data_IF_204422044987
#
_entry.id   IF_204422044987
#
_cell.length_a   1.000
_cell.length_b   1.000
_cell.length_c   1.000
_cell.angle_alpha   90.00
_cell.angle_beta   90.00
_cell.angle_gamma   90.00
#
_symmetry.space_group_name_H-M   'P 1'
#
loop_
_entity.id
_entity.type
_entity.pdbx_description
1 polymer ?
#
# COMPACT_ATOMS: atom_id res chain seq x y z
N UNK A 1 -10.67 18.11 5.52
CA UNK A 1 -11.71 17.60 6.03
C UNK A 1 -12.99 17.65 5.59
N UNK A 2 -13.06 18.89 4.97
CA UNK A 2 -14.35 19.52 4.89
C UNK A 2 -14.09 18.96 3.25
N UNK A 3 -13.76 18.68 2.43
CA UNK A 3 -14.07 17.64 1.23
C UNK A 3 -14.66 16.16 1.38
N UNK A 4 -13.70 16.09 2.21
CA UNK A 4 -13.70 14.51 2.15
C UNK A 4 -15.30 13.98 3.63
N UNK A 5 -15.05 15.00 4.47
CA UNK A 5 -16.28 14.81 5.24
C UNK A 5 -17.95 15.07 4.52
N UNK A 6 -18.23 15.72 3.39
CA UNK A 6 -18.86 15.43 2.90
C UNK A 6 -19.80 14.02 2.24
N UNK A 7 -18.62 13.41 1.88
CA UNK A 7 -19.22 12.00 0.76
C UNK A 7 -19.70 11.07 1.57
N UNK A 8 -20.82 10.47 0.75
CA UNK A 8 -21.81 9.60 1.01
C UNK A 8 -21.47 7.83 0.88
N UNK A 9 -20.40 7.97 0.14
CA UNK A 9 -20.49 6.58 -0.78
C UNK A 9 -19.26 5.66 0.27
N UNK A 10 -18.44 6.23 0.92
CA UNK A 10 -17.38 5.25 1.69
C UNK A 10 -18.22 5.51 2.89
N UNK A 11 -17.82 3.42 3.90
CA UNK A 11 -17.96 3.30 4.56
C UNK A 11 -17.57 4.15 5.81
N UNK A 12 -15.95 4.18 5.64
CA UNK A 12 -15.51 4.93 6.72
C UNK A 12 -14.04 5.73 5.85
N UNK A 13 -13.46 7.02 6.32
CA UNK A 13 -12.33 7.31 5.85
C UNK A 13 -11.20 7.33 7.08
N UNK A 14 -10.27 7.08 6.71
CA UNK A 14 -9.16 7.67 7.18
C UNK A 14 -8.52 8.76 6.88
N UNK A 15 -7.58 9.66 7.70
CA UNK A 15 -6.74 10.85 6.78
C UNK A 15 -5.35 10.65 7.90
N UNK A 16 -4.11 10.51 7.45
CA UNK A 16 -2.99 9.92 7.78
C UNK A 16 -1.95 11.09 7.18
N UNK A 17 -0.99 11.41 8.25
CA UNK A 17 0.14 12.07 7.18
C UNK A 17 0.57 11.60 6.44
N UNK A 18 1.16 11.69 5.03
CA UNK A 18 2.09 10.92 3.54
C UNK A 18 3.68 10.80 4.62
N UNK A 19 3.87 9.95 4.23
CA UNK A 19 5.69 9.66 4.80
C UNK A 19 6.28 9.77 3.62
N UNK A 20 6.11 10.05 2.13
CA UNK A 20 6.68 10.29 1.15
C UNK A 20 6.88 11.86 0.88
N UNK A 21 6.04 12.49 1.21
CA UNK A 21 7.12 13.76 1.20
C UNK A 21 7.00 14.83 2.27
N UNK A 22 7.70 13.80 3.49
CA UNK A 22 8.63 14.63 4.34
C UNK A 22 9.83 14.67 4.51
N UNK A 23 10.45 14.30 3.77
CA UNK A 23 12.07 14.29 4.13
C UNK A 23 12.67 14.33 5.28
N UNK A 24 12.21 15.09 6.17
CA UNK A 24 12.83 15.68 7.23
C UNK A 24 12.43 15.65 8.78
N UNK A 25 11.24 15.09 8.36
CA UNK A 25 10.56 15.09 10.08
C UNK A 25 9.61 13.44 10.20
N UNK A 26 9.09 13.11 9.38
CA UNK A 26 7.90 12.30 9.48
C UNK A 26 8.04 10.70 9.61
N UNK A 27 9.57 10.19 9.09
CA UNK A 27 10.32 8.85 9.12
C UNK A 27 10.77 8.81 10.50
N UNK A 28 11.01 9.98 11.17
CA UNK A 28 12.11 9.61 11.87
C UNK A 28 12.00 10.74 13.08
N UNK A 29 11.12 10.34 14.09
CA UNK A 29 11.17 11.09 16.05
C UNK A 29 11.94 10.90 16.71
N UNK A 30 12.43 11.60 17.51
CA UNK A 30 13.16 11.09 18.79
C UNK A 30 11.70 11.10 19.93
N UNK A 31 11.71 9.89 20.60
CA UNK A 31 11.05 9.88 21.72
C UNK A 31 11.74 9.04 22.71
N UNK A 32 11.44 9.57 24.05
CA UNK A 32 12.11 9.29 25.51
C UNK A 32 10.67 9.31 26.43
N UNK A 33 11.10 8.57 27.91
CA UNK A 33 10.58 8.91 28.96
C UNK A 33 11.15 10.73 29.50
N UNK A 34 9.84 10.72 30.47
CA UNK A 34 10.07 12.21 31.31
C UNK A 34 11.75 11.86 32.19
N UNK A 35 12.07 12.15 31.93
CA UNK A 35 13.61 12.34 33.16
C UNK A 35 14.55 10.83 32.23
N UNK A 36 14.27 10.33 31.21
CA UNK A 36 15.45 9.34 30.62
C UNK A 36 16.08 10.12 29.43
N UNK A 37 17.48 9.67 29.57
CA UNK A 37 18.60 9.81 28.93
C UNK A 37 18.37 10.09 27.53
N UNK A 38 17.74 8.31 27.27
CA UNK A 38 18.12 7.67 26.00
C UNK A 38 17.37 8.01 25.34
N UNK A 39 17.02 8.59 23.65
CA UNK A 39 15.93 9.41 23.09
C UNK A 39 16.00 8.49 22.10
N UNK A 40 15.20 7.38 21.25
CA UNK A 40 15.46 6.38 20.72
C UNK A 40 14.89 7.01 19.35
N UNK A 41 15.64 6.53 18.29
CA UNK A 41 14.81 7.28 17.13
C UNK A 41 13.52 6.31 16.54
N UNK A 42 12.21 6.80 16.38
CA UNK A 42 11.07 5.99 15.94
C UNK A 42 10.49 6.47 14.72
N UNK A 43 10.04 5.90 14.27
CA UNK A 43 9.16 6.14 12.87
C UNK A 43 7.62 6.08 13.21
N UNK A 44 7.46 7.98 13.13
CA UNK A 44 6.11 8.28 13.45
C UNK A 44 5.12 8.58 12.37
N UNK A 45 3.71 8.17 12.55
CA UNK A 45 2.60 8.44 11.19
C UNK A 45 1.54 9.38 12.71
N UNK A 46 1.69 10.24 11.78
CA UNK A 46 -0.31 11.37 12.44
C UNK A 46 -1.42 10.38 11.49
N UNK A 47 -2.34 10.54 12.04
CA UNK A 47 -3.26 9.90 11.68
C UNK A 47 -4.57 10.30 12.43
N UNK A 48 -6.03 10.40 12.06
CA UNK A 48 -7.04 10.55 12.78
C UNK A 48 -7.82 9.28 13.14
N UNK A 49 -9.04 9.48 14.21
CA UNK A 49 -9.62 8.30 14.80
C UNK A 49 -10.23 7.45 13.22
N UNK A 50 -10.69 7.91 12.58
CA UNK A 50 -10.87 6.90 11.18
C UNK A 50 -9.62 5.95 10.48
N UNK A 51 -8.68 6.73 11.37
CA UNK A 51 -7.46 5.47 10.72
C UNK A 51 -7.85 3.77 11.54
N UNK A 52 -8.43 4.46 12.69
CA UNK A 52 -8.02 2.82 13.90
C UNK A 52 -9.84 1.70 13.07
N UNK A 53 -10.60 2.32 12.34
CA UNK A 53 -11.49 1.80 11.73
C UNK A 53 -11.52 1.37 10.46
N UNK A 54 -11.09 1.90 9.67
CA UNK A 54 -10.37 1.64 8.83
C UNK A 54 -9.65 0.47 8.35
N UNK A 55 -8.76 0.89 9.35
CA UNK A 55 -7.32 -0.39 9.66
C UNK A 55 -7.57 -1.28 11.01
N UNK A 56 -8.17 -2.38 10.82
CA UNK A 56 -8.27 -2.85 11.83
C UNK A 56 -7.17 -3.48 12.95
N UNK A 57 -6.78 -2.99 14.02
CA UNK A 57 -5.60 -3.30 14.58
C UNK A 57 -5.83 -3.95 15.79
N UNK A 58 -5.14 -4.85 16.19
CA UNK A 58 -5.36 -5.91 17.73
C UNK A 58 -4.29 -5.04 19.08
N UNK A 59 -5.09 -4.28 19.65
CA UNK A 59 -4.50 -3.73 20.65
C UNK A 59 -4.32 -4.69 21.78
N UNK A 60 -3.02 -4.81 22.52
CA UNK A 60 -2.57 -5.02 23.39
C UNK A 60 -3.01 -4.80 24.85
N UNK A 61 -2.79 -3.43 25.20
CA UNK A 61 -3.21 -2.55 25.96
C UNK A 61 -3.78 -1.19 25.34
N UNK A 62 -4.27 -0.99 26.56
CA UNK A 62 -5.52 0.40 26.31
C UNK A 62 -6.34 0.60 25.04
N UNK A 63 -6.62 1.68 24.48
CA UNK A 63 -7.90 1.96 23.05
C UNK A 63 -6.87 2.47 22.33
N UNK A 64 -7.59 2.74 21.07
CA UNK A 64 -7.49 3.53 20.27
C UNK A 64 -7.58 5.41 21.05
N UNK A 65 -7.30 6.38 20.16
CA UNK A 65 -7.95 7.52 20.19
C UNK A 65 -9.15 7.64 19.89
N UNK A 66 -9.79 8.70 20.52
CA UNK A 66 -11.24 8.91 20.11
C UNK A 66 -11.26 9.90 19.30
N UNK A 67 -12.62 10.15 18.34
CA UNK A 67 -13.06 11.58 17.70
C UNK A 67 -12.66 13.09 18.46
N UNK A 68 -13.32 12.87 19.67
CA UNK A 68 -13.22 13.62 20.84
C UNK A 68 -11.83 14.61 21.33
N UNK A 69 -11.08 13.02 21.49
CA UNK A 69 -9.83 13.78 21.82
C UNK A 69 -8.78 14.06 20.76
N UNK A 70 -9.70 13.56 19.01
CA UNK A 70 -8.60 14.51 17.60
C UNK A 70 -8.81 15.72 17.44
N UNK A 71 -10.17 15.63 17.45
CA UNK A 71 -10.58 17.20 17.52
C UNK A 71 -10.36 18.29 18.22
N UNK A 72 -10.28 17.60 19.71
CA UNK A 72 -9.72 18.80 20.78
C UNK A 72 -8.52 19.05 20.83
N UNK A 73 -7.47 18.30 19.64
CA UNK A 73 -6.26 18.59 19.48
C UNK A 73 -5.11 18.19 20.76
N UNK A 74 -5.81 17.02 21.31
CA UNK A 74 -4.69 16.50 22.47
C UNK A 74 -3.66 15.31 22.13
N UNK A 75 -2.50 15.77 22.34
CA UNK A 75 -1.77 14.93 22.23
C UNK A 75 -1.83 13.26 22.62
N UNK A 76 -2.37 12.51 21.78
CA UNK A 76 -2.58 11.27 22.24
C UNK A 76 -1.41 10.48 21.14
N UNK A 77 -1.06 9.50 21.39
CA UNK A 77 -0.16 8.22 21.22
C UNK A 77 -0.89 6.97 21.31
N UNK A 78 -0.37 6.20 20.22
CA UNK A 78 -0.39 4.43 20.16
C UNK A 78 0.81 4.12 19.70
N UNK A 79 1.31 3.38 20.44
CA UNK A 79 3.07 2.49 20.29
C UNK A 79 2.63 1.29 19.92
N UNK A 80 3.61 1.13 18.67
CA UNK A 80 3.70 -0.90 18.61
C UNK A 80 4.09 -1.50 20.00
N UNK A 81 3.94 -2.99 19.79
CA UNK A 81 4.66 -3.50 20.84
C UNK A 81 5.86 -3.35 21.78
N UNK A 82 6.92 -3.98 20.22
CA UNK A 82 8.33 -3.43 20.22
C UNK A 82 8.66 -2.24 20.90
N UNK A 83 8.03 -1.14 20.43
CA UNK A 83 8.86 0.56 20.82
C UNK A 83 8.19 0.28 22.61
N UNK A 84 6.97 0.07 22.88
CA UNK A 84 6.40 -0.29 24.12
C UNK A 84 7.14 -0.81 24.96
N UNK A 85 7.71 -2.01 25.10
CA UNK A 85 8.48 -3.01 25.53
C UNK A 85 10.47 -2.19 25.48
N UNK A 86 10.58 -1.25 24.42
CA UNK A 86 12.30 -0.70 24.64
C UNK A 86 11.69 0.61 25.46
N UNK A 87 10.52 1.07 26.19
CA UNK A 87 10.25 2.68 26.94
C UNK A 87 10.47 1.89 27.62
N UNK A 88 9.28 1.00 27.95
CA UNK A 88 8.46 0.87 29.87
C UNK A 88 9.19 -0.40 30.12
N UNK A 89 9.76 -1.30 29.21
CA UNK A 89 10.39 -2.92 29.71
C UNK A 89 8.91 -3.31 29.81
N UNK A 90 8.92 -3.99 31.50
CA UNK A 90 7.34 -4.89 31.55
C UNK A 90 6.55 -4.26 32.45
N UNK A 91 6.28 -2.80 32.50
CA UNK A 91 5.64 -1.79 33.19
C UNK A 91 4.48 -1.49 31.88
N UNK A 92 3.18 -1.52 32.02
CA UNK A 92 2.05 -0.64 31.35
C UNK A 92 2.46 0.52 30.78
N UNK A 93 2.29 0.69 29.64
CA UNK A 93 2.52 1.73 29.11
C UNK A 93 1.54 3.03 28.50
N UNK A 94 0.03 2.22 29.14
CA UNK A 94 -1.40 2.65 28.84
C UNK A 94 -1.41 3.74 29.47
N UNK A 95 -1.26 5.02 29.41
CA UNK A 95 -1.86 6.35 30.42
C UNK A 95 -0.69 6.46 30.96
N UNK A 96 0.60 6.06 30.31
CA UNK A 96 1.92 6.64 30.89
C UNK A 96 2.79 7.86 29.67
N UNK A 97 3.25 9.41 30.03
CA UNK A 97 3.32 9.73 29.45
C UNK A 97 5.00 9.89 28.43
N UNK A 98 4.88 10.27 27.40
CA UNK A 98 5.89 9.94 26.80
C UNK A 98 6.46 11.47 26.10
N UNK A 99 7.53 11.66 25.79
CA UNK A 99 8.56 13.14 25.07
C UNK A 99 8.36 12.23 23.58
N UNK A 100 7.68 13.26 22.74
CA UNK A 100 8.14 12.64 21.05
C UNK A 100 8.29 14.43 20.79
N UNK A 101 9.61 14.09 20.35
CA UNK A 101 10.43 15.70 19.90
C UNK A 101 10.44 16.47 21.35
N UNK A 102 10.24 16.40 22.43
CA UNK A 102 10.15 17.18 23.94
C UNK A 102 8.93 17.92 23.55
N UNK A 103 7.91 17.75 23.30
CA UNK A 103 6.47 17.26 23.46
C UNK A 103 5.94 16.79 24.52
N UNK A 104 5.04 16.49 25.24
CA UNK A 104 4.10 15.90 25.66
C UNK A 104 3.24 15.15 24.99
N UNK A 105 3.28 13.74 25.29
CA UNK A 105 1.87 12.78 24.39
C UNK A 105 1.20 11.51 25.75
N UNK A 106 0.27 11.65 25.92
CA UNK A 106 -0.30 10.35 26.65
C UNK A 106 -0.08 9.34 25.87
N UNK A 107 0.21 7.78 25.76
CA UNK A 107 0.01 7.07 25.29
C UNK A 107 -1.56 6.27 25.80
N UNK A 108 -2.35 6.17 24.67
CA UNK A 108 -3.66 5.78 24.62
C UNK A 108 -3.95 4.22 24.62
N UNK A 109 -2.98 3.65 23.85
CA UNK A 109 -2.81 1.86 23.38
C UNK A 109 -1.41 1.56 23.32
N UNK A 110 -1.59 0.63 23.07
CA UNK A 110 -0.32 -0.51 22.60
C UNK A 110 -0.88 -1.62 21.55
N UNK A 111 -0.28 -1.56 20.05
CA UNK A 111 -1.25 -2.68 19.46
C UNK A 111 0.10 -3.75 18.90
N UNK A 112 -0.16 -4.45 18.26
CA UNK A 112 0.98 -5.36 18.03
C UNK A 112 1.64 -5.25 16.78
N UNK A 113 3.15 -5.37 16.58
CA UNK A 113 3.65 -4.95 15.72
C UNK A 113 3.52 -5.11 14.33
N UNK A 114 3.06 -3.94 13.31
CA UNK A 114 3.23 -4.33 11.74
C UNK A 114 3.73 -4.67 11.39
N UNK A 115 3.70 -5.27 10.04
CA UNK A 115 5.13 -5.44 9.26
C UNK A 115 4.90 -4.19 8.21
N UNK A 116 6.24 -4.41 8.06
CA UNK A 116 7.15 -2.93 7.23
C UNK A 116 6.78 -2.79 5.97
N UNK A 117 5.73 -4.13 5.18
CA UNK A 117 6.03 -4.14 3.61
C UNK A 117 4.90 -3.62 3.92
N UNK A 118 3.49 -3.47 4.33
CA UNK A 118 2.32 -2.55 4.54
C UNK A 118 2.79 -0.63 5.08
N UNK A 119 3.61 -0.50 4.35
CA UNK A 119 3.85 1.38 4.06
C UNK A 119 3.02 2.49 4.33
N UNK A 120 1.82 2.30 4.21
CA UNK A 120 0.96 3.15 3.82
C UNK A 120 -0.01 3.28 5.75
N UNK A 121 0.71 1.93 6.25
CA UNK A 121 0.03 1.83 7.52
C UNK A 121 0.87 1.40 8.82
N UNK A 122 2.38 1.06 8.36
CA UNK A 122 3.69 1.10 9.00
C UNK A 122 4.24 2.38 9.85
N UNK A 123 3.87 1.99 11.16
CA UNK A 123 5.10 2.43 12.03
C UNK A 123 5.40 2.69 13.04
N UNK A 124 6.02 3.43 14.15
CA UNK A 124 6.30 2.42 15.45
C UNK A 124 5.53 3.07 16.71
N UNK A 125 4.88 4.40 16.36
CA UNK A 125 4.24 5.57 16.71
C UNK A 125 2.97 6.25 16.08
N UNK A 126 1.82 6.12 16.59
CA UNK A 126 1.07 6.50 15.86
C UNK A 126 0.64 7.80 16.63
N UNK A 127 0.01 9.01 15.86
CA UNK A 127 -0.30 10.27 16.77
C UNK A 127 -1.88 10.76 16.21
N UNK A 128 -2.03 11.67 17.00
CA UNK A 128 -3.05 12.51 16.80
C UNK A 128 -2.40 13.59 15.49
N UNK A 129 -2.58 14.03 14.41
CA UNK A 129 -2.24 14.94 13.40
C UNK A 129 -2.59 16.34 13.83
N UNK A 130 -3.74 15.94 14.77
CA UNK A 130 -4.10 17.45 15.11
C UNK A 130 -3.43 17.99 16.34
N UNK A 131 -2.41 17.42 16.80
CA UNK A 131 -1.45 18.02 17.51
C UNK A 131 -0.18 18.20 16.86
N UNK A 132 0.11 17.71 16.03
CA UNK A 132 1.21 18.13 15.23
C UNK A 132 1.45 19.29 14.38
N UNK A 133 -0.08 20.37 14.16
CA UNK A 133 -0.47 21.32 13.72
C UNK A 133 0.65 22.27 13.79
N UNK A 134 0.87 23.01 15.10
CA UNK A 134 1.77 23.71 15.21
C UNK A 134 2.98 23.71 14.52
N UNK A 135 3.40 22.19 14.63
CA UNK A 135 5.23 22.11 13.85
C UNK A 135 4.69 21.90 12.62
N UNK A 136 3.89 21.48 11.77
CA UNK A 136 3.84 21.78 10.52
C UNK A 136 3.51 23.16 10.10
N UNK A 137 2.71 24.30 10.76
CA UNK A 137 2.59 25.25 10.30
C UNK A 137 3.57 26.11 10.54
N UNK A 138 4.25 26.08 11.33
CA UNK A 138 6.10 26.69 11.24
C UNK A 138 7.03 25.74 9.96
N UNK A 139 6.53 24.73 9.63
CA UNK A 139 7.16 23.88 8.38
C UNK A 139 6.97 24.08 7.07
N UNK A 140 5.62 24.92 6.94
CA UNK A 140 5.20 25.27 5.73
C UNK A 140 5.30 26.45 5.42
N UNK A 141 5.53 27.11 5.80
CA UNK A 141 5.28 28.63 6.24
C UNK A 141 3.72 29.45 5.98
N UNK A 142 3.72 30.88 6.21
CA UNK A 142 2.50 31.21 5.82
C UNK A 142 2.20 30.64 3.97
N UNK A 143 1.83 29.84 3.99
CA UNK A 143 0.82 29.50 2.63
C UNK A 143 -0.30 30.38 2.43
N UNK A 144 -0.89 30.80 2.42
CA UNK A 144 -2.43 31.15 2.17
C UNK A 144 -2.90 29.60 0.93
N UNK A 145 -3.25 28.57 1.45
CA UNK A 145 -3.70 27.98 0.74
C UNK A 145 -3.65 26.03 1.12
N UNK A 146 -4.65 25.28 0.51
CA UNK A 146 -4.57 24.00 1.25
C UNK A 146 -3.51 23.50 0.54
N UNK A 147 -2.27 23.52 0.75
CA UNK A 147 -1.06 22.44 0.68
C UNK A 147 -1.25 21.13 1.86
N UNK A 148 -1.91 20.18 2.16
CA UNK A 148 -1.75 19.52 2.89
C UNK A 148 -0.44 18.39 2.34
N UNK A 149 -0.44 18.21 3.46
CA UNK A 149 0.93 16.62 3.43
C UNK A 149 -0.11 15.44 4.12
N UNK A 150 -1.72 15.33 3.70
CA UNK A 150 -2.41 14.49 4.12
C UNK A 150 -3.18 13.69 3.50
N UNK A 151 -2.84 12.54 3.46
CA UNK A 151 -3.67 11.26 2.43
C UNK A 151 -4.51 10.97 3.09
N UNK A 152 -5.76 10.26 2.38
CA UNK A 152 -7.10 9.91 2.74
C UNK A 152 -6.89 8.53 2.26
N UNK A 153 -6.98 7.33 3.06
CA UNK A 153 -7.39 6.07 2.47
C UNK A 153 -8.87 6.05 2.75
N UNK A 154 -9.51 5.64 2.01
CA UNK A 154 -11.30 5.51 2.03
C UNK A 154 -11.94 4.21 2.10
N UNK A 155 -12.34 3.42 2.89
CA UNK A 155 -13.22 2.12 2.81
C UNK A 155 -14.12 1.97 2.16
N UNK A 156 -14.30 1.30 1.11
CA UNK A 156 -15.52 0.91 0.11
C UNK A 156 -16.35 -0.15 1.24
N UNK A 157 -17.72 -0.20 0.94
CA UNK A 157 -18.47 -1.40 0.96
C UNK A 157 -17.97 -2.70 0.14
N UNK A 158 -18.17 -2.14 -1.39
CA UNK A 158 -17.70 -3.01 -2.27
C UNK A 158 -16.44 -2.14 -3.34
N UNK A 159 -15.68 -2.89 -3.87
CA UNK A 159 -15.03 -2.39 -5.00
C UNK A 159 -15.38 -1.40 -6.37
N UNK A 160 -16.81 -2.21 -6.80
CA UNK A 160 -17.75 -1.62 -7.28
C UNK A 160 -17.94 -0.15 -7.51
N UNK A 161 -17.64 0.65 -6.54
CA UNK A 161 -18.13 1.62 -5.73
C UNK A 161 -17.22 2.70 -5.94
N UNK A 162 -16.48 2.58 -6.97
CA UNK A 162 -15.22 3.39 -6.95
C UNK A 162 -15.12 4.04 -7.78
N UNK A 163 -16.18 4.02 -8.99
CA UNK A 163 -16.64 4.77 -9.84
C UNK A 163 -17.36 6.19 -9.39
N UNK A 164 -18.14 5.50 -8.69
CA UNK A 164 -19.35 6.00 -8.24
C UNK A 164 -18.22 7.38 -6.86
N UNK A 165 -17.50 6.95 -6.45
CA UNK A 165 -16.74 7.28 -5.18
C UNK A 165 -15.68 8.59 -5.88
N UNK A 166 -15.49 8.45 -7.15
CA UNK A 166 -14.38 9.04 -7.94
C UNK A 166 -15.45 10.43 -8.70
N UNK A 167 -16.65 9.93 -8.72
CA UNK A 167 -17.57 10.90 -9.24
C UNK A 167 -18.09 11.92 -8.02
N UNK A 168 -18.46 11.58 -6.82
CA UNK A 168 -18.53 12.22 -5.75
C UNK A 168 -17.52 13.32 -5.19
N UNK A 169 -16.30 12.51 -5.54
CA UNK A 169 -15.00 13.68 -4.98
C UNK A 169 -14.98 14.51 -5.57
N UNK A 170 -14.85 14.27 -7.25
CA UNK A 170 -15.21 15.12 -8.42
C UNK A 170 -15.97 16.18 -7.80
N UNK A 171 -17.07 15.79 -7.84
CA UNK A 171 -18.06 17.33 -7.71
C UNK A 171 -18.04 17.78 -6.23
N UNK A 172 -17.55 17.03 -4.98
CA UNK A 172 -17.34 18.13 -4.12
C UNK A 172 -16.03 18.76 -4.16
N UNK A 173 -15.34 18.40 -4.51
CA UNK A 173 -13.81 19.02 -5.41
C UNK A 173 -14.46 20.71 -5.46
N UNK A 174 -15.06 20.45 -7.38
CA UNK A 174 -15.69 21.34 -7.52
C UNK A 174 -16.46 22.59 -7.06
N UNK A 175 -17.11 21.98 -5.75
CA UNK A 175 -17.90 22.58 -4.75
C UNK A 175 -17.52 23.56 -3.84
N UNK A 176 -15.41 22.69 -3.26
CA UNK A 176 -15.13 23.51 -2.51
C UNK A 176 -14.11 24.55 -3.34
N UNK A 177 -13.98 24.13 -4.58
CA UNK A 177 -13.10 25.09 -5.40
C UNK A 177 -14.04 26.42 -5.98
N UNK A 178 -15.22 26.08 -5.91
CA UNK A 178 -16.10 27.78 -6.32
C UNK A 178 -16.47 28.73 -5.29
N UNK A 179 -15.88 28.32 -3.69
CA UNK A 179 -16.01 28.86 -2.79
C UNK A 179 -14.80 29.54 -2.61
N UNK A 180 -13.40 29.55 -3.00
CA UNK A 180 -12.18 29.87 -3.15
C UNK A 180 -11.95 30.95 -4.08
N UNK A 181 -11.70 31.90 -3.21
CA UNK A 181 -11.20 33.17 -3.82
C UNK A 181 -10.00 33.15 -4.31
N UNK A 182 -8.93 32.22 -4.35
CA UNK A 182 -7.73 32.29 -4.98
C UNK A 182 -7.37 30.87 -5.25
N UNK A 183 -6.47 29.96 -5.92
CA UNK A 183 -6.29 28.76 -5.84
C UNK A 183 -7.11 28.29 -6.70
N UNK A 184 -7.03 26.67 -6.40
CA UNK A 184 -7.83 25.80 -6.50
C UNK A 184 -7.09 24.63 -6.10
N UNK A 185 -8.12 23.61 -5.69
CA UNK A 185 -7.97 22.19 -5.15
C UNK A 185 -7.50 20.98 -6.34
N UNK A 186 -6.73 20.41 -6.92
CA UNK A 186 -6.82 19.58 -7.53
C UNK A 186 -7.01 18.27 -6.71
N UNK A 187 -7.38 17.64 -7.11
CA UNK A 187 -7.38 16.07 -6.81
C UNK A 187 -7.46 15.04 -7.88
N UNK A 188 -6.62 13.81 -7.36
CA UNK A 188 -6.23 13.07 -8.48
C UNK A 188 -7.05 11.85 -8.44
N UNK A 189 -7.58 10.68 -9.30
CA UNK A 189 -8.19 9.84 -9.07
C UNK A 189 -7.93 8.81 -8.07
N UNK A 190 -8.98 8.33 -7.17
CA UNK A 190 -9.09 7.57 -6.09
C UNK A 190 -8.40 6.39 -6.66
N UNK A 191 -7.01 5.67 -6.37
CA UNK A 191 -7.01 4.59 -6.88
C UNK A 191 -6.94 2.98 -5.93
N UNK A 192 -6.70 1.82 -6.67
CA UNK A 192 -7.32 1.07 -5.43
C UNK A 192 -5.79 0.79 -4.80
N UNK A 193 -6.12 0.45 -3.35
CA UNK A 193 -5.02 -0.06 -2.23
C UNK A 193 -3.95 -0.95 -3.25
N UNK A 194 -4.08 -1.88 -4.25
CA UNK A 194 -3.16 -2.25 -4.88
C UNK A 194 -2.26 -1.93 -6.10
N UNK A 195 -3.11 -0.99 -6.92
CA UNK A 195 -3.03 -0.42 -7.88
C UNK A 195 -2.17 1.02 -6.97
N UNK A 196 -2.50 1.70 -6.06
CA UNK A 196 -1.07 2.53 -5.19
C UNK A 196 -0.15 2.25 -4.89
N UNK A 197 -0.31 0.63 -4.41
CA UNK A 197 0.83 0.19 -4.14
C UNK A 197 1.96 -0.57 -5.20
N UNK A 198 1.48 -0.74 -5.93
CA UNK A 198 2.09 -1.25 -7.31
C UNK A 198 2.80 -0.61 -8.21
N UNK A 199 1.65 1.11 -8.06
CA UNK A 199 2.32 2.58 -8.97
C UNK A 199 3.34 2.84 -8.26
N UNK A 200 3.55 3.00 -6.65
CA UNK A 200 4.54 3.40 -5.95
C UNK A 200 5.33 2.95 -5.95
N UNK A 201 5.91 1.23 -6.30
CA UNK A 201 7.12 0.65 -6.54
C UNK A 201 7.63 0.35 -7.71
N UNK A 202 6.82 0.16 -9.05
CA UNK A 202 7.20 0.38 -10.27
C UNK A 202 7.01 1.42 -11.32
N UNK A 203 6.38 2.65 -10.36
CA UNK A 203 6.08 4.31 -11.21
C UNK A 203 4.30 4.06 -12.11
N UNK A 204 4.40 4.73 -12.80
CA UNK A 204 2.91 4.97 -13.42
C UNK A 204 2.84 3.98 -14.32
N UNK A 205 4.12 3.14 -15.15
CA UNK A 205 4.01 2.55 -16.29
C UNK A 205 3.98 0.85 -15.65
N UNK A 206 3.44 0.44 -14.51
CA UNK A 206 3.44 -0.73 -13.52
C UNK A 206 2.99 -1.76 -14.12
N UNK A 207 1.74 -1.28 -15.50
CA UNK A 207 1.38 -3.08 -15.99
C UNK A 207 2.61 -3.31 -17.10
N UNK A 208 2.81 -2.38 -17.53
CA UNK A 208 4.00 -2.58 -18.85
C UNK A 208 5.12 -3.37 -17.94
N UNK A 209 6.10 -2.72 -16.95
CA UNK A 209 6.64 -3.35 -16.45
C UNK A 209 6.34 -5.07 -16.21
N UNK A 210 5.24 -4.67 -15.09
CA UNK A 210 4.68 -6.42 -15.18
C UNK A 210 4.45 -7.17 -16.71
N UNK A 211 3.97 -6.71 -17.52
CA UNK A 211 3.83 -7.69 -18.61
C UNK A 211 5.07 -7.68 -19.29
N UNK A 212 6.07 -6.82 -19.17
CA UNK A 212 7.34 -7.32 -19.82
C UNK A 212 7.78 -8.11 -18.92
N UNK A 213 7.70 -8.40 -17.33
CA UNK A 213 8.70 -9.23 -16.88
C UNK A 213 7.29 -10.67 -16.91
N UNK A 214 6.44 -10.58 -16.91
CA UNK A 214 5.70 -12.08 -17.47
C UNK A 214 6.46 -12.55 -18.83
N UNK A 215 6.28 -11.69 -19.85
CA UNK A 215 6.93 -11.67 -21.07
C UNK A 215 8.33 -12.85 -21.05
N UNK A 216 8.74 -12.01 -20.53
CA UNK A 216 10.36 -12.85 -20.26
C UNK A 216 9.99 -13.66 -19.30
N UNK A 217 9.17 -14.07 -18.00
CA UNK A 217 9.75 -14.85 -17.46
C UNK A 217 8.46 -16.54 -18.14
N UNK A 218 7.90 -16.11 -19.23
CA UNK A 218 6.92 -17.55 -20.37
C UNK A 218 7.81 -17.39 -21.65
N UNK A 219 9.07 -16.64 -22.14
CA UNK A 219 9.95 -16.36 -22.79
C UNK A 219 11.52 -17.55 -22.64
N UNK A 220 11.67 -17.65 -21.74
CA UNK A 220 12.79 -18.32 -21.27
C UNK A 220 12.52 -19.74 -21.06
N UNK A 221 11.67 -20.28 -20.37
CA UNK A 221 10.64 -21.57 -20.78
C UNK A 221 10.64 -22.13 -22.12
N UNK A 222 9.69 -20.94 -22.82
CA UNK A 222 9.39 -21.60 -23.94
C UNK A 222 10.28 -21.54 -24.74
N UNK A 223 11.79 -20.66 -24.94
CA UNK A 223 13.22 -21.16 -25.92
C UNK A 223 13.62 -22.51 -25.48
N UNK A 224 13.73 -23.14 -23.80
CA UNK A 224 14.40 -24.00 -23.54
C UNK A 224 13.34 -25.32 -24.22
N UNK A 225 12.14 -25.32 -24.14
CA UNK A 225 11.46 -25.99 -24.59
C UNK A 225 11.45 -26.15 -26.36
N UNK A 226 12.19 -25.43 -27.02
CA UNK A 226 11.82 -25.44 -28.26
C UNK A 226 13.24 -25.61 -28.97
N UNK A 227 14.52 -25.90 -27.90
CA UNK A 227 16.02 -26.02 -28.19
C UNK A 227 15.54 -27.61 -27.82
N UNK A 228 14.43 -28.37 -26.99
CA UNK A 228 14.54 -29.84 -26.79
C UNK A 228 14.18 -30.32 -27.49
N UNK A 229 12.98 -29.90 -28.35
CA UNK A 229 11.79 -30.24 -29.57
C UNK A 229 12.59 -30.23 -30.84
N UNK A 230 13.87 -29.12 -30.97
CA UNK A 230 14.21 -29.39 -31.96
C UNK A 230 15.29 -30.52 -31.69
N UNK A 231 15.84 -30.89 -30.89
CA UNK A 231 16.51 -32.12 -30.70
C UNK A 231 16.19 -33.19 -31.42
N UNK A 232 14.85 -33.46 -30.74
CA UNK A 232 13.77 -34.77 -30.93
C UNK A 232 13.24 -34.59 -32.20
N UNK A 233 13.12 -33.42 -32.62
CA UNK A 233 12.89 -33.97 -34.21
C UNK A 233 14.08 -34.42 -35.29
N UNK A 234 15.34 -33.67 -34.75
CA UNK A 234 16.47 -34.63 -35.51
C UNK A 234 17.20 -35.67 -35.33
N UNK A 235 16.67 -36.01 -34.22
CA UNK A 235 16.59 -37.78 -33.64
C UNK A 235 15.35 -38.92 -34.82
N UNK A 236 14.44 -38.09 -34.89
CA UNK A 236 13.49 -38.53 -35.66
C UNK A 236 13.99 -38.40 -37.54
N UNK A 237 14.26 -37.56 -37.81
CA UNK A 237 14.53 -37.21 -39.69
C UNK A 237 14.45 -38.23 -40.07
N UNK A 238 15.36 -39.69 -40.15
CA UNK A 238 15.28 -41.00 -40.72
C UNK A 238 13.57 -41.38 -40.89
N UNK A 239 13.05 -41.44 -39.60
CA UNK A 239 11.44 -41.72 -39.59
C UNK A 239 10.87 -40.68 -40.47
N UNK A 240 11.08 -39.79 -40.26
CA UNK A 240 9.70 -38.55 -41.08
C UNK A 240 10.00 -38.59 -42.62
N UNK A 241 11.81 -39.10 -42.63
CA UNK A 241 12.23 -39.04 -44.32
C UNK A 241 11.38 -40.46 -44.77
N UNK A 242 11.36 -41.54 -44.25
CA UNK A 242 11.14 -42.73 -44.29
C UNK A 242 9.35 -42.23 -44.97
N UNK A 243 8.60 -41.63 -43.93
CA UNK A 243 7.05 -41.24 -43.91
C UNK A 243 6.59 -40.93 -45.23
N UNK A 244 7.57 -40.02 -45.34
CA UNK A 244 7.52 -38.88 -46.55
C UNK A 244 7.78 -39.59 -47.78
N UNK A 245 8.96 -40.35 -48.13
CA UNK A 245 8.78 -41.19 -49.10
C UNK A 245 8.01 -42.19 -49.36
N UNK A 246 6.94 -42.48 -48.35
CA UNK A 246 6.23 -43.33 -48.75
C UNK A 246 4.31 -42.38 -49.15
N UNK A 247 4.71 -40.91 -49.42
CA UNK A 247 3.87 -40.07 -49.84
C UNK A 247 3.30 -38.95 -48.54
N UNK A 248 3.62 -39.35 -47.16
CA UNK A 248 3.13 -38.29 -46.62
C UNK A 248 3.01 -36.98 -46.85
N UNK A 249 2.54 -36.23 -46.19
CA UNK A 249 2.21 -34.44 -46.64
C UNK A 249 2.98 -34.01 -45.91
N UNK A 250 3.21 -33.14 -45.44
CA UNK A 250 4.13 -32.37 -44.90
C UNK A 250 3.34 -31.29 -43.46
N UNK A 251 1.88 -31.62 -44.04
CA UNK A 251 0.56 -31.03 -43.28
C UNK A 251 0.81 -32.33 -41.97
N UNK A 252 0.59 -33.78 -42.78
CA UNK A 252 0.38 -34.78 -41.91
C UNK A 252 1.35 -34.75 -40.76
N UNK A 253 2.69 -34.48 -41.27
CA UNK A 253 3.59 -34.91 -40.72
C UNK A 253 3.81 -33.17 -39.39
N UNK A 254 3.81 -32.62 -39.83
CA UNK A 254 3.44 -31.37 -38.99
C UNK A 254 2.26 -31.67 -37.92
N UNK A 255 1.27 -32.15 -38.36
CA UNK A 255 0.14 -32.58 -37.51
C UNK A 255 0.24 -33.42 -36.34
N UNK A 256 1.24 -34.42 -36.76
CA UNK A 256 1.79 -35.18 -35.97
C UNK A 256 2.57 -34.84 -34.79
N UNK A 257 3.60 -34.66 -34.99
CA UNK A 257 4.53 -33.74 -34.07
C UNK A 257 3.58 -32.79 -33.21
N UNK A 258 2.73 -32.23 -33.38
CA UNK A 258 2.00 -30.90 -33.05
C UNK A 258 1.15 -31.59 -32.05
N UNK A 259 0.83 -32.66 -32.22
CA UNK A 259 -0.34 -33.98 -31.48
C UNK A 259 0.49 -34.11 -30.52
N UNK A 260 1.83 -35.03 -30.63
CA UNK A 260 2.44 -35.43 -29.74
C UNK A 260 2.99 -34.39 -28.70
N UNK A 261 3.15 -33.47 -29.36
CA UNK A 261 3.58 -32.43 -28.21
C UNK A 261 2.30 -32.04 -27.20
N UNK A 262 1.40 -32.01 -27.84
CA UNK A 262 -0.06 -31.04 -27.03
C UNK A 262 -0.57 -31.99 -26.23
N UNK A 263 -0.13 -33.90 -25.99
CA UNK A 263 -0.52 -34.66 -25.53
C UNK A 263 0.69 -34.95 -24.29
N UNK A 264 1.67 -34.29 -24.67
CA UNK A 264 2.60 -34.49 -23.39
C UNK A 264 3.00 -33.24 -21.97
N UNK A 265 1.80 -31.83 -23.08
CA UNK A 265 2.19 -30.77 -22.40
C UNK A 265 0.54 -30.77 -21.72
N UNK A 266 -0.10 -31.21 -22.06
CA UNK A 266 -1.33 -31.27 -21.00
C UNK A 266 -1.31 -31.45 -20.07
N UNK A 267 -0.53 -32.82 -19.21
CA UNK A 267 -0.56 -33.27 -18.09
C UNK A 267 0.02 -32.33 -17.32
N UNK A 268 1.30 -31.42 -17.76
CA UNK A 268 2.04 -30.85 -17.16
C UNK A 268 1.11 -28.93 -16.76
N UNK A 269 0.69 -28.55 -18.06
CA UNK A 269 -0.39 -27.52 -17.54
C UNK A 269 -1.36 -28.17 -16.27
N UNK A 270 -2.17 -29.08 -16.63
CA UNK A 270 -3.07 -29.29 -15.83
C UNK A 270 -2.65 -29.60 -14.57
N UNK A 271 -1.50 -30.45 -14.27
CA UNK A 271 -0.87 -30.35 -12.55
C UNK A 271 -0.47 -28.69 -12.76
N UNK A 272 0.44 -27.73 -13.26
CA UNK A 272 0.25 -26.38 -13.05
C UNK A 272 -0.28 -25.49 -12.59
N UNK A 273 -1.92 -26.28 -13.22
CA UNK A 273 -2.85 -25.29 -12.61
C UNK A 273 -3.34 -25.63 -10.94
N UNK A 274 -3.34 -26.99 -10.89
CA UNK A 274 -3.41 -27.57 -9.68
C UNK A 274 -3.09 -27.50 -8.57
N UNK A 275 -1.42 -27.10 -8.74
CA UNK A 275 -0.94 -26.22 -7.23
C UNK A 275 -0.32 -24.54 -7.67
#
# INVERSE_FOLDING_TARGET
KEVIGNLRVPEDVAVTTNSFMMPFSYGDAFMRLPGGDESPKVRLKGCDDGFWRVYRFDFVEGRPFTEAEFLSGMPRAVLCRSLAGRLFGHEAAAGQTILLNGLEYTVSGVVDDVSGITADVYAEAWVTYSSLSVAMDHALGERDGAVGLLEANILLADASDLPALSEELRREVRRYNSGLSEGQVVCEEPLSYADNLLSGLFGPETYIVLGMALLLFLLVPALNLSGMNASRIQERVGELGIRKAFGATKATLMGQVFVENMVLMLPGGVAGLLF
#
